data_IF_938413253732
#
_entry.id   IF_938413253732
#
_cell.length_a   1.000
_cell.length_b   1.000
_cell.length_c   1.000
_cell.angle_alpha   90.00
_cell.angle_beta   90.00
_cell.angle_gamma   90.00
#
_symmetry.space_group_name_H-M   'P 1'
#
loop_
_entity.id
_entity.type
_entity.pdbx_description
1 polymer ?
#
# COMPACT_ATOMS: atom_id res chain seq x y z
N UNK A 1 -12.43 31.69 -20.53
CA UNK A 1 -12.62 29.71 -19.61
C UNK A 1 -11.36 28.78 -19.50
N UNK A 2 -10.13 28.83 -19.92
CA UNK A 2 -9.27 28.03 -19.86
C UNK A 2 -8.85 27.51 -18.31
N UNK A 3 -8.76 28.60 -17.27
CA UNK A 3 -8.14 28.10 -16.05
C UNK A 3 -8.87 26.58 -15.50
N UNK A 4 -10.29 27.36 -15.71
CA UNK A 4 -11.19 26.41 -14.79
C UNK A 4 -11.29 24.82 -15.53
N UNK A 5 -10.48 24.22 -16.77
CA UNK A 5 -10.26 23.08 -17.59
C UNK A 5 -8.86 22.71 -16.73
N UNK A 6 -7.87 23.56 -16.63
CA UNK A 6 -6.79 23.24 -16.17
C UNK A 6 -6.70 22.78 -14.61
N UNK A 7 -7.63 23.54 -13.99
CA UNK A 7 -7.77 23.17 -12.57
C UNK A 7 -8.53 21.60 -12.55
N UNK A 8 -9.47 21.68 -13.50
CA UNK A 8 -10.02 20.33 -13.37
C UNK A 8 -9.31 18.96 -14.25
N UNK A 9 -8.54 19.35 -14.89
CA UNK A 9 -7.48 18.45 -15.47
C UNK A 9 -6.25 17.75 -13.89
N UNK A 10 -5.85 19.17 -13.27
CA UNK A 10 -5.18 19.01 -12.21
C UNK A 10 -5.51 18.16 -10.75
N UNK A 11 -6.89 18.02 -10.83
CA UNK A 11 -7.67 17.08 -9.77
C UNK A 11 -7.66 15.91 -9.91
N UNK A 12 -7.70 15.51 -11.24
CA UNK A 12 -7.74 14.11 -12.33
C UNK A 12 -6.94 13.30 -11.14
N UNK A 13 -6.06 13.36 -10.56
CA UNK A 13 -5.54 12.05 -9.63
C UNK A 13 -6.42 11.96 -8.52
N UNK A 14 -6.73 13.05 -7.89
CA UNK A 14 -7.34 13.20 -6.73
C UNK A 14 -9.02 12.54 -6.42
N UNK A 15 -9.52 12.40 -7.99
CA UNK A 15 -10.85 12.18 -8.14
C UNK A 15 -10.56 10.72 -8.73
N UNK A 16 -9.68 9.80 -9.16
CA UNK A 16 -9.62 8.65 -9.50
C UNK A 16 -8.90 7.87 -7.90
N UNK A 17 -8.50 8.37 -7.01
CA UNK A 17 -8.36 7.52 -5.79
C UNK A 17 -9.56 7.58 -5.14
N UNK A 18 -10.42 8.74 -5.36
CA UNK A 18 -11.59 8.76 -4.52
C UNK A 18 -12.80 7.22 -4.68
N UNK A 19 -12.69 7.74 -6.26
CA UNK A 19 -13.43 6.68 -6.78
C UNK A 19 -12.99 5.28 -6.63
N UNK A 20 -11.78 5.42 -6.96
CA UNK A 20 -11.58 3.48 -6.01
C UNK A 20 -11.26 4.04 -4.92
N UNK A 21 -11.32 4.03 -4.02
CA UNK A 21 -11.50 4.48 -2.60
C UNK A 21 -13.66 3.83 -2.25
N UNK A 22 -13.88 4.46 -3.03
CA UNK A 22 -15.46 4.36 -2.40
C UNK A 22 -16.04 3.41 -3.48
N UNK A 23 -15.27 2.73 -4.96
CA UNK A 23 -15.87 1.40 -5.05
C UNK A 23 -14.87 0.60 -4.09
N UNK A 24 -14.08 0.22 -3.63
CA UNK A 24 -13.12 -0.59 -2.72
C UNK A 24 -14.39 -0.76 -1.19
N UNK A 25 -14.47 0.11 -0.74
CA UNK A 25 -15.62 0.74 0.43
C UNK A 25 -16.89 -0.30 0.46
N UNK A 26 -16.96 0.38 -1.12
CA UNK A 26 -18.79 -0.23 -1.25
C UNK A 26 -18.70 -1.46 -1.36
N UNK A 27 -18.02 -1.87 -2.40
CA UNK A 27 -18.02 -4.11 -2.45
C UNK A 27 -17.65 -4.08 -1.74
N UNK A 28 -16.42 -3.47 -0.36
CA UNK A 28 -16.49 -4.48 0.57
C UNK A 28 -17.63 -4.45 1.72
N UNK A 29 -18.44 -3.24 2.14
CA UNK A 29 -19.80 -3.12 2.73
C UNK A 29 -21.13 -4.15 2.30
N UNK A 30 -21.06 -4.02 1.10
CA UNK A 30 -22.12 -4.82 -0.06
C UNK A 30 -22.01 -6.55 0.26
N UNK A 31 -20.59 -6.56 -0.07
CA UNK A 31 -19.96 -8.04 0.97
C UNK A 31 -20.22 -8.71 1.47
N UNK A 32 -19.69 -7.74 2.86
CA UNK A 32 -19.97 -7.79 4.47
C UNK A 32 -22.01 -7.97 4.59
N UNK A 33 -22.63 -6.97 4.14
CA UNK A 33 -23.87 -6.91 4.31
C UNK A 33 -24.67 -8.28 3.76
N UNK A 34 -24.20 -8.30 2.66
CA UNK A 34 -24.94 -9.22 1.97
C UNK A 34 -24.24 -10.51 2.56
N UNK A 35 -22.96 -11.03 3.33
CA UNK A 35 -22.97 -12.29 4.45
C UNK A 35 -23.60 -12.49 5.78
N UNK A 36 -24.20 -11.03 5.77
CA UNK A 36 -24.85 -10.55 7.37
C UNK A 36 -26.22 -11.02 7.33
N UNK A 37 -26.77 -10.81 6.12
CA UNK A 37 -28.57 -10.69 6.12
C UNK A 37 -28.71 -12.23 5.21
N UNK A 38 -27.84 -12.51 4.49
CA UNK A 38 -28.48 -13.42 3.38
C UNK A 38 -27.75 -14.99 3.24
N UNK A 39 -26.65 -14.98 4.34
CA UNK A 39 -26.02 -16.30 4.66
C UNK A 39 -26.57 -17.16 5.44
N UNK A 40 -26.50 -18.59 5.46
CA UNK A 40 -27.34 -19.43 5.54
C UNK A 40 -26.56 -19.67 7.22
N UNK A 41 -25.24 -19.14 7.45
CA UNK A 41 -24.96 -18.66 8.30
C UNK A 41 -24.48 -17.91 9.06
N UNK A 42 -25.89 -16.57 8.79
CA UNK A 42 -25.37 -15.12 9.45
C UNK A 42 -25.28 -15.40 10.86
N UNK A 43 -25.93 -15.99 11.72
CA UNK A 43 -26.16 -15.84 13.25
C UNK A 43 -24.47 -16.11 13.67
N UNK A 44 -24.14 -17.26 13.05
CA UNK A 44 -22.76 -17.33 13.36
C UNK A 44 -21.52 -16.35 13.11
N UNK A 45 -21.80 -15.71 11.74
CA UNK A 45 -21.19 -14.68 11.32
C UNK A 45 -21.70 -13.38 11.99
N UNK A 46 -22.56 -12.94 12.62
CA UNK A 46 -22.80 -11.73 13.26
C UNK A 46 -22.47 -12.38 14.54
N UNK A 47 -22.17 -13.66 15.46
CA UNK A 47 -21.28 -13.47 17.00
C UNK A 47 -20.14 -13.49 16.27
N UNK A 48 -19.27 -13.88 15.57
CA UNK A 48 -17.93 -13.80 14.87
C UNK A 48 -17.31 -12.32 14.65
N UNK A 49 -17.75 -11.97 14.25
CA UNK A 49 -17.94 -10.02 13.51
C UNK A 49 -18.34 -9.58 14.85
N UNK A 50 -18.97 -9.50 16.27
CA UNK A 50 -18.86 -9.14 17.41
C UNK A 50 -17.66 -9.05 18.06
N UNK A 51 -16.74 -9.76 17.97
CA UNK A 51 -15.82 -10.61 18.29
C UNK A 51 -14.34 -9.29 18.31
N UNK A 52 -13.89 -8.49 18.98
CA UNK A 52 -12.77 -7.82 18.87
C UNK A 52 -11.74 -8.45 17.83
N UNK A 53 -11.49 -9.49 17.83
CA UNK A 53 -10.20 -9.98 17.55
C UNK A 53 -10.11 -10.32 15.69
N UNK A 54 -11.66 -10.22 15.45
CA UNK A 54 -11.86 -10.67 13.75
C UNK A 54 -12.20 -9.29 13.81
N UNK A 55 -12.88 -8.52 14.03
CA UNK A 55 -13.31 -7.04 13.57
C UNK A 55 -12.17 -6.05 13.38
N UNK A 56 -10.98 -5.93 14.75
CA UNK A 56 -10.37 -5.03 14.34
C UNK A 56 -9.05 -5.43 13.25
N UNK A 57 -8.43 -6.55 13.06
CA UNK A 57 -7.98 -7.02 12.12
C UNK A 57 -8.27 -6.82 10.32
N UNK A 58 -9.48 -7.11 10.54
CA UNK A 58 -10.85 -6.96 9.16
C UNK A 58 -10.38 -5.78 8.86
N UNK A 59 -11.12 -4.74 9.76
CA UNK A 59 -11.54 -3.57 9.44
C UNK A 59 -9.86 -2.82 9.05
N UNK A 60 -8.77 -3.00 9.63
CA UNK A 60 -7.45 -2.52 9.40
C UNK A 60 -7.06 -3.25 8.18
N UNK A 61 -6.98 -4.13 7.75
CA UNK A 61 -6.53 -5.23 6.28
C UNK A 61 -7.17 -4.37 5.48
N UNK A 62 -8.93 -3.98 5.41
CA UNK A 62 -9.95 -3.35 5.00
C UNK A 62 -9.18 -2.36 4.45
N UNK A 63 -8.98 -1.17 5.51
CA UNK A 63 -8.47 0.36 5.43
C UNK A 63 -7.24 0.19 4.32
N UNK A 64 -6.04 -0.48 4.68
CA UNK A 64 -5.13 -0.60 3.66
C UNK A 64 -4.91 -0.84 2.32
N UNK A 65 -5.90 -1.85 2.05
CA UNK A 65 -6.61 -2.89 0.98
C UNK A 65 -6.99 -1.16 0.38
N UNK A 66 -7.96 -0.10 0.68
CA UNK A 66 -8.57 0.94 -0.01
C UNK A 66 -7.36 2.42 -0.34
N UNK A 67 -6.52 2.34 1.28
CA UNK A 67 -5.69 3.34 0.58
C UNK A 67 -4.30 2.61 -0.32
N UNK A 68 -4.12 1.60 -0.46
CA UNK A 68 -3.50 1.12 -1.22
C UNK A 68 -3.67 0.97 -2.41
N UNK A 69 -5.09 0.95 -2.87
CA UNK A 69 -5.55 0.76 -4.44
C UNK A 69 -5.86 2.49 -4.68
N UNK A 70 -5.88 3.52 -3.49
CA UNK A 70 -6.70 4.84 -3.94
C UNK A 70 -5.10 5.23 -4.14
N UNK A 71 -3.52 5.48 -3.62
CA UNK A 71 -2.72 5.81 -3.56
C UNK A 71 -2.14 5.27 -5.14
N UNK A 72 -2.27 3.79 -5.45
CA UNK A 72 -1.55 3.57 -6.64
C UNK A 72 -2.39 4.45 -7.91
N UNK A 73 -3.64 4.58 -7.40
CA UNK A 73 -4.29 4.82 -8.68
C UNK A 73 -4.13 6.37 -8.52
N UNK A 74 -3.70 7.32 -7.51
CA UNK A 74 -3.15 8.50 -7.39
C UNK A 74 -2.15 8.33 -8.31
N UNK A 75 -0.68 7.69 -7.92
CA UNK A 75 0.68 7.47 -8.61
C UNK A 75 0.36 7.31 -10.21
N UNK A 76 -0.14 6.68 -10.42
CA UNK A 76 -0.60 6.20 -11.80
C UNK A 76 -0.89 7.48 -12.97
N UNK A 77 -2.16 7.85 -12.27
CA UNK A 77 -3.27 8.89 -12.49
C UNK A 77 -1.91 10.21 -12.80
N UNK A 78 -1.19 10.19 -11.81
CA UNK A 78 0.21 11.62 -11.71
C UNK A 78 1.02 11.45 -12.82
N UNK A 79 1.67 10.37 -12.80
CA UNK A 79 2.52 9.83 -13.67
C UNK A 79 2.28 9.92 -14.96
N UNK A 80 0.89 9.37 -15.37
CA UNK A 80 0.53 9.56 -17.27
C UNK A 80 0.51 10.87 -17.31
N UNK A 81 -0.09 12.03 -16.45
CA UNK A 81 -0.32 13.30 -16.47
C UNK A 81 0.54 13.75 -17.11
N UNK A 82 1.99 13.65 -16.08
CA UNK A 82 3.37 14.46 -15.87
C UNK A 82 3.66 13.75 -17.92
N UNK A 83 3.23 12.93 -17.89
CA UNK A 83 4.10 12.23 -18.96
C UNK A 83 3.24 12.80 -20.28
N UNK A 84 2.35 13.30 -20.27
CA UNK A 84 1.18 13.75 -21.52
C UNK A 84 1.27 15.09 -21.63
N UNK A 85 1.27 15.74 -20.70
CA UNK A 85 0.74 17.08 -20.74
C UNK A 85 -0.85 17.66 -20.06
N UNK A 86 -1.23 18.84 -19.33
CA UNK A 86 -2.57 18.85 -18.99
C UNK A 86 -3.18 19.09 -20.44
N UNK A 87 -2.73 19.20 -21.89
CA UNK A 87 -3.11 19.94 -22.84
C UNK A 87 -4.16 18.51 -23.72
N UNK A 88 -3.08 17.25 -23.60
CA UNK A 88 -3.48 15.89 -24.13
C UNK A 88 -4.93 15.44 -23.52
N UNK A 89 -5.60 15.72 -22.52
CA UNK A 89 -6.86 15.61 -21.78
C UNK A 89 -8.21 16.01 -22.67
N UNK A 90 -8.72 15.74 -23.64
CA UNK A 90 -9.66 16.58 -23.91
C UNK A 90 -10.87 17.31 -23.19
N UNK A 91 -11.50 15.94 -22.42
CA UNK A 91 -12.37 15.29 -21.69
C UNK A 91 -12.29 14.69 -20.06
N UNK A 92 -12.69 15.51 -18.83
CA UNK A 92 -12.07 14.76 -17.90
C UNK A 92 -13.47 13.96 -17.39
N UNK A 93 -14.55 14.32 -17.73
CA UNK A 93 -15.77 13.85 -17.75
C UNK A 93 -16.19 12.41 -17.59
N UNK A 94 -15.66 12.37 -18.88
CA UNK A 94 -15.53 10.79 -19.86
C UNK A 94 -14.23 9.84 -19.34
N UNK A 95 -13.50 10.21 -18.56
CA UNK A 95 -12.33 9.83 -18.06
C UNK A 95 -12.87 9.23 -16.82
N UNK A 96 -13.35 9.76 -16.19
CA UNK A 96 -13.75 9.13 -14.63
C UNK A 96 -15.26 8.27 -14.54
N UNK A 97 -16.10 8.34 -16.12
CA UNK A 97 -16.67 7.23 -15.86
C UNK A 97 -16.12 5.95 -16.73
N UNK A 98 -15.52 6.04 -17.18
CA UNK A 98 -14.14 4.74 -17.91
C UNK A 98 -13.81 3.70 -16.63
N UNK A 99 -13.10 4.65 -16.03
CA UNK A 99 -12.35 4.22 -14.77
C UNK A 99 -13.76 3.94 -14.03
N UNK A 100 -14.27 4.25 -13.70
CA UNK A 100 -15.34 3.66 -12.36
C UNK A 100 -15.92 2.61 -12.58
N UNK A 101 -16.39 2.62 -13.79
CA UNK A 101 -16.73 1.40 -14.39
C UNK A 101 -15.76 -0.07 -14.50
N UNK A 102 -14.66 0.48 -15.16
CA UNK A 102 -13.50 -0.64 -15.39
C UNK A 102 -13.14 -0.93 -13.80
N UNK A 103 -12.61 0.04 -13.14
CA UNK A 103 -12.06 -0.56 -11.93
C UNK A 103 -13.18 -1.24 -10.71
N UNK A 104 -14.61 -0.76 -10.86
CA UNK A 104 -15.43 -1.24 -10.32
C UNK A 104 -15.71 -3.24 -11.26
N UNK A 105 -15.67 -3.05 -12.26
CA UNK A 105 -15.69 -4.81 -12.95
C UNK A 105 -14.58 -5.81 -12.50
N UNK A 106 -13.46 -4.90 -12.34
CA UNK A 106 -11.88 -5.25 -12.18
C UNK A 106 -12.16 -6.06 -10.51
N UNK A 107 -11.97 -5.23 -9.81
CA UNK A 107 -12.78 -5.42 -8.13
C UNK A 107 -13.88 -6.32 -8.22
N UNK A 108 -14.75 -6.48 -9.38
CA UNK A 108 -15.88 -7.72 -8.65
C UNK A 108 -15.23 -8.91 -9.27
N UNK A 109 -14.85 -8.90 -10.25
CA UNK A 109 -13.74 -10.29 -10.91
C UNK A 109 -12.99 -10.62 -10.32
N UNK A 110 -12.09 -9.70 -9.32
CA UNK A 110 -11.05 -10.10 -8.40
C UNK A 110 -11.93 -11.06 -7.10
N UNK A 111 -13.28 -9.94 -6.60
CA UNK A 111 -13.75 -10.77 -5.68
C UNK A 111 -14.47 -12.40 -5.85
N UNK A 112 -15.22 -11.96 -6.81
CA UNK A 112 -15.75 -13.17 -7.17
C UNK A 112 -15.45 -14.58 -7.56
N UNK A 113 -14.74 -14.37 -8.80
CA UNK A 113 -13.90 -14.74 -9.68
C UNK A 113 -12.38 -15.76 -9.28
N UNK A 114 -11.57 -14.99 -8.88
CA UNK A 114 -10.18 -15.22 -8.63
C UNK A 114 -10.18 -15.28 -7.37
N UNK A 115 -10.68 -14.48 -6.28
CA UNK A 115 -9.54 -15.03 -4.68
C UNK A 115 -10.86 -16.20 -4.59
N UNK A 116 -11.64 -16.85 -4.51
CA UNK A 116 -12.30 -17.94 -4.76
C UNK A 116 -11.56 -19.14 -5.13
N UNK A 117 -11.58 -19.17 -6.66
CA UNK A 117 -10.05 -19.61 -7.69
C UNK A 117 -8.91 -19.79 -6.32
N UNK A 118 -7.85 -19.27 -6.05
CA UNK A 118 -6.90 -18.95 -5.61
C UNK A 118 -7.31 -19.55 -4.02
N UNK A 119 -8.38 -19.42 -3.30
CA UNK A 119 -8.72 -20.33 -2.36
C UNK A 119 -8.61 -21.36 -2.29
N UNK A 120 -9.60 -22.06 -3.22
CA UNK A 120 -9.54 -23.61 -3.18
C UNK A 120 -8.45 -24.35 -4.00
N UNK A 121 -7.55 -23.53 -4.46
CA UNK A 121 -6.00 -23.77 -4.86
C UNK A 121 -5.46 -23.89 -3.46
N UNK A 122 -5.33 -22.94 -3.03
CA UNK A 122 -4.96 -22.87 -1.92
C UNK A 122 -5.08 -24.01 -0.47
N UNK A 123 -6.63 -24.55 -0.47
CA UNK A 123 -6.60 -25.28 0.20
C UNK A 123 -6.34 -26.93 -0.62
N UNK A 124 -6.30 -26.58 -1.86
CA UNK A 124 -5.92 -28.46 -2.19
C UNK A 124 -4.13 -28.61 -2.07
N UNK A 125 -3.79 -27.66 -2.15
CA UNK A 125 -2.34 -27.38 -1.94
C UNK A 125 -2.20 -27.75 -0.21
N UNK A 126 -2.75 -27.23 0.48
CA UNK A 126 -2.59 -27.64 1.71
C UNK A 126 -2.52 -29.24 2.41
N UNK A 127 -4.08 -29.47 1.70
CA UNK A 127 -4.47 -31.12 1.87
C UNK A 127 -3.18 -32.01 1.21
N UNK A 128 -2.74 -31.72 -0.06
CA UNK A 128 -2.05 -32.61 -0.63
C UNK A 128 -0.19 -32.90 -0.08
N UNK A 129 -0.41 -31.84 0.92
CA UNK A 129 0.55 -31.32 1.59
C UNK A 129 0.73 -32.14 3.39
N UNK A 130 -0.22 -32.85 3.77
CA UNK A 130 -0.46 -33.39 5.05
C UNK A 130 -0.83 -32.22 5.70
N UNK A 131 -1.68 -31.32 5.57
CA UNK A 131 -1.21 -30.22 6.42
C UNK A 131 -0.16 -28.97 7.03
N UNK A 132 0.89 -29.88 6.37
CA UNK A 132 2.18 -29.06 6.88
C UNK A 132 2.02 -27.35 7.38
N UNK A 133 2.41 -27.08 8.51
CA UNK A 133 2.26 -25.64 8.69
C UNK A 133 2.99 -24.62 7.76
N UNK A 134 4.18 -25.42 7.30
CA UNK A 134 5.03 -24.67 6.45
C UNK A 134 4.34 -24.70 4.99
N UNK A 135 3.57 -25.63 4.35
CA UNK A 135 2.71 -25.43 3.42
C UNK A 135 1.65 -24.13 3.23
N UNK A 136 1.16 -24.14 4.31
CA UNK A 136 0.07 -23.27 4.46
C UNK A 136 0.33 -21.95 4.92
N UNK A 137 1.50 -21.84 5.61
CA UNK A 137 2.58 -20.56 5.92
C UNK A 137 2.73 -19.91 4.40
N UNK A 138 3.36 -20.76 3.54
CA UNK A 138 3.62 -20.52 2.09
C UNK A 138 2.51 -20.02 1.29
N UNK A 139 1.55 -20.97 1.44
CA UNK A 139 0.25 -20.70 0.37
C UNK A 139 -0.04 -19.07 0.57
N UNK A 140 -0.55 -19.06 2.07
CA UNK A 140 -0.88 -17.38 2.85
C UNK A 140 0.02 -15.87 2.35
N UNK A 141 1.12 -16.86 2.36
CA UNK A 141 2.12 -15.33 1.78
C UNK A 141 2.01 -15.31 0.37
N UNK A 142 1.99 -16.76 -0.60
CA UNK A 142 1.80 -16.12 -1.89
C UNK A 142 0.37 -15.83 -2.43
N UNK A 143 -1.19 -16.30 -1.27
CA UNK A 143 -2.13 -15.28 -2.12
C UNK A 143 -2.18 -14.13 -1.81
N UNK A 144 -1.44 -13.30 -0.78
CA UNK A 144 -1.39 -11.69 0.19
C UNK A 144 -0.63 -11.35 -1.58
N UNK A 145 0.77 -11.91 -1.41
CA UNK A 145 1.71 -11.16 -2.86
C UNK A 145 0.99 -10.99 -4.20
N UNK A 146 -0.08 -12.20 -4.25
CA UNK A 146 -0.56 -12.48 -5.82
C UNK A 146 -2.06 -11.18 -5.57
N UNK A 147 -2.67 -10.98 -4.37
CA UNK A 147 -4.07 -10.07 -4.24
C UNK A 147 -3.23 -8.61 -4.65
N UNK A 148 -1.50 -8.16 -4.21
CA UNK A 148 -1.30 -7.34 -4.45
C UNK A 148 -0.87 -6.86 -5.41
N UNK A 149 -0.14 -7.54 -6.29
CA UNK A 149 -0.17 -7.76 -7.93
C UNK A 149 -1.09 -7.73 -8.43
N UNK A 150 -2.24 -8.08 -8.20
CA UNK A 150 -3.32 -7.95 -9.09
C UNK A 150 -4.47 -6.38 -8.36
N UNK A 151 -3.83 -6.61 -7.01
CA UNK A 151 -4.72 -4.73 -6.94
C UNK A 151 -3.57 -3.31 -7.62
N UNK A 152 -2.74 -3.77 -7.94
CA UNK A 152 -1.76 -2.89 -8.48
C UNK A 152 -1.61 -2.80 -10.13
N UNK A 153 -2.38 -4.77 -10.89
CA UNK A 153 -2.22 -4.72 -12.22
C UNK A 153 -3.70 -3.73 -12.62
N UNK A 154 -4.84 -4.15 -11.66
CA UNK A 154 -5.92 -3.23 -12.16
C UNK A 154 -6.13 -1.77 -12.13
N UNK A 155 -5.69 -1.63 -10.33
CA UNK A 155 -4.96 -0.17 -10.76
C UNK A 155 -4.75 0.54 -11.84
N UNK A 156 -3.43 0.09 -12.56
CA UNK A 156 -3.03 0.01 -13.86
C UNK A 156 -3.55 0.30 -15.06
N UNK A 157 -4.05 -1.06 -15.21
CA UNK A 157 -5.25 -1.41 -16.52
C UNK A 157 -6.46 -0.44 -16.65
N UNK A 158 -7.16 -0.15 -15.32
CA UNK A 158 -8.10 0.76 -15.36
C UNK A 158 -7.95 2.05 -16.05
N UNK A 159 -6.38 2.69 -14.94
CA UNK A 159 -5.69 3.89 -15.34
C UNK A 159 -5.52 3.97 -17.15
N UNK A 160 -5.19 3.02 -17.13
CA UNK A 160 -4.22 3.17 -18.82
C UNK A 160 -5.69 2.77 -19.57
N UNK A 161 -6.47 2.01 -19.57
CA UNK A 161 -7.51 2.28 -20.54
C UNK A 161 -8.63 3.15 -20.04
N UNK A 162 -8.84 4.54 -18.88
CA UNK A 162 -9.56 5.28 -19.11
C UNK A 162 -8.70 6.64 -20.04
N UNK A 163 -7.15 6.62 -19.45
CA UNK A 163 -6.65 7.50 -20.78
C UNK A 163 -6.20 6.99 -21.44
N UNK A 164 -6.58 5.79 -22.11
CA UNK A 164 -6.30 5.20 -23.55
C UNK A 164 -7.28 6.02 -24.69
N UNK A 165 -6.94 7.07 -25.44
CA UNK A 165 -7.24 7.93 -26.17
C UNK A 165 -7.95 8.77 -26.47
N UNK A 166 -8.22 10.06 -25.99
CA UNK A 166 -8.58 11.01 -26.93
C UNK A 166 -7.30 12.07 -27.60
N UNK A 167 -6.91 11.24 -28.40
CA UNK A 167 -5.62 11.76 -29.45
C UNK A 167 -6.32 12.37 -30.76
N UNK A 168 -7.47 12.91 -30.77
CA UNK A 168 -8.32 13.15 -31.90
C UNK A 168 -8.61 14.46 -32.11
N UNK A 169 -8.05 15.96 -31.24
CA UNK A 169 -8.32 16.91 -31.48
C UNK A 169 -6.99 17.51 -31.12
N UNK A 170 -6.25 18.28 -33.01
CA UNK A 170 -5.32 18.44 -33.19
C UNK A 170 -5.66 20.06 -32.49
N UNK A 171 -4.23 20.16 -32.13
CA UNK A 171 -3.26 21.75 -32.37
C UNK A 171 -2.93 22.64 -31.11
N UNK A 172 -1.88 22.99 -31.34
CA UNK A 172 -1.84 24.07 -29.97
C UNK A 172 -0.54 23.69 -29.03
N UNK A 173 0.82 24.12 -29.91
CA UNK A 173 1.88 24.92 -28.41
C UNK A 173 1.22 25.66 -27.65
N UNK A 174 1.03 24.94 -26.61
CA UNK A 174 1.09 26.14 -25.27
C UNK A 174 2.07 26.45 -24.87
N UNK A 175 3.06 26.39 -24.41
CA UNK A 175 4.03 26.90 -23.34
C UNK A 175 3.65 26.75 -21.93
N UNK A 176 3.38 25.86 -21.73
CA UNK A 176 2.48 25.82 -20.17
C UNK A 176 3.48 25.95 -19.10
N UNK A 177 3.96 27.51 -19.16
CA UNK A 177 4.66 28.06 -17.95
C UNK A 177 3.68 28.35 -17.17
N UNK A 178 2.72 27.32 -16.26
CA UNK A 178 1.88 27.20 -15.35
C UNK A 178 3.20 28.41 -13.75
N UNK A 179 2.34 28.86 -12.78
CA UNK A 179 3.06 29.71 -12.07
C UNK A 179 4.18 28.57 -10.88
N UNK A 180 4.81 28.32 -11.05
CA UNK A 180 5.53 28.06 -10.32
C UNK A 180 5.74 28.20 -8.75
N UNK A 181 4.83 28.10 -7.77
CA UNK A 181 4.79 28.58 -6.49
C UNK A 181 3.94 27.74 -5.78
N UNK A 182 4.21 26.27 -5.75
CA UNK A 182 4.27 25.13 -5.00
C UNK A 182 4.95 25.27 -3.97
N UNK A 183 5.32 25.80 -2.99
CA UNK A 183 6.35 25.52 -1.82
C UNK A 183 6.85 23.83 -2.00
N UNK A 184 8.57 24.87 -1.85
CA UNK A 184 9.28 23.30 -2.04
C UNK A 184 8.53 22.22 -0.07
N UNK A 185 7.99 23.20 0.52
CA UNK A 185 7.25 22.44 1.45
C UNK A 185 6.18 21.63 1.14
N UNK A 186 5.49 22.04 0.34
CA UNK A 186 4.20 21.57 -0.38
C UNK A 186 4.59 20.05 -0.95
N UNK A 187 6.05 20.04 -2.03
CA UNK A 187 6.70 19.07 -3.12
C UNK A 187 6.60 17.79 -1.74
N UNK A 188 7.56 18.30 -0.52
CA UNK A 188 8.29 17.53 0.31
C UNK A 188 7.46 16.29 0.90
N UNK A 189 6.36 17.18 1.26
CA UNK A 189 5.17 16.47 1.94
C UNK A 189 4.78 15.43 1.32
N UNK A 190 4.01 15.94 -0.34
CA UNK A 190 3.70 15.32 -1.02
C UNK A 190 4.58 13.54 -1.27
N UNK A 191 5.90 14.09 -0.94
CA UNK A 191 6.73 12.61 -1.36
C UNK A 191 6.84 11.89 -0.09
N UNK A 192 6.76 12.68 0.93
CA UNK A 192 6.63 12.11 2.54
C UNK A 192 5.73 11.01 2.62
N UNK A 193 4.38 11.60 2.34
CA UNK A 193 2.98 11.08 2.61
C UNK A 193 3.12 9.82 1.85
N UNK A 194 3.47 9.85 0.34
CA UNK A 194 3.32 8.51 -1.03
C UNK A 194 4.27 7.75 -0.04
N UNK A 195 6.03 7.93 0.71
CA UNK A 195 6.55 7.08 1.13
C UNK A 195 6.42 6.58 2.30
N UNK A 196 5.26 7.27 2.87
CA UNK A 196 4.64 6.62 4.44
C UNK A 196 3.70 5.80 4.11
N UNK A 197 2.65 6.50 3.62
CA UNK A 197 1.34 5.11 3.27
C UNK A 197 1.83 4.21 2.66
N UNK A 198 2.42 4.31 1.55
CA UNK A 198 3.18 3.17 1.01
C UNK A 198 3.82 1.94 1.58
N UNK A 199 4.64 2.24 2.49
CA UNK A 199 5.31 1.71 3.80
C UNK A 199 4.51 0.88 4.60
N UNK A 200 3.45 1.92 5.15
CA UNK A 200 2.55 1.14 6.07
C UNK A 200 1.79 0.37 5.98
N UNK A 201 1.38 0.29 4.49
CA UNK A 201 0.22 -0.84 3.58
C UNK A 201 1.42 -1.98 3.91
N UNK A 202 2.96 -1.91 3.22
CA UNK A 202 3.58 -3.39 3.02
C UNK A 202 4.22 -3.65 4.50
N UNK A 203 3.61 -2.91 5.55
CA UNK A 203 4.46 -3.32 6.89
C UNK A 203 3.11 -4.32 7.62
N UNK A 204 1.73 -3.54 7.29
CA UNK A 204 0.25 -4.17 7.62
C UNK A 204 0.37 -4.90 6.58
N UNK A 205 1.03 -5.51 5.67
CA UNK A 205 0.76 -6.68 4.78
C UNK A 205 1.42 -7.87 5.14
N UNK A 206 2.68 -7.77 5.67
CA UNK A 206 3.75 -8.44 6.36
C UNK A 206 3.03 -8.96 7.40
N UNK A 207 2.63 -7.92 8.08
CA UNK A 207 1.94 -8.35 9.22
C UNK A 207 1.17 -9.51 9.57
N UNK A 208 0.20 -9.02 8.62
CA UNK A 208 -1.23 -10.46 8.13
C UNK A 208 -0.45 -11.96 7.71
N UNK A 209 0.40 -11.54 7.12
CA UNK A 209 1.74 -12.67 6.65
C UNK A 209 2.06 -13.87 7.75
N UNK A 210 2.43 -12.90 8.98
CA UNK A 210 2.83 -13.25 10.45
C UNK A 210 1.78 -13.96 11.08
N UNK A 211 1.16 -13.40 11.22
CA UNK A 211 -0.25 -13.43 11.93
C UNK A 211 -0.78 -14.76 12.21
N UNK A 212 -0.75 -15.68 10.72
CA UNK A 212 -1.33 -16.87 10.71
C UNK A 212 -0.57 -18.39 11.37
N UNK A 213 0.37 -17.90 11.46
CA UNK A 213 1.80 -18.30 12.35
C UNK A 213 1.97 -18.21 13.76
N UNK A 214 1.68 -16.65 14.30
CA UNK A 214 1.48 -16.09 15.59
C UNK A 214 0.34 -16.15 16.63
N UNK A 215 -0.56 -16.24 15.97
CA UNK A 215 -2.17 -15.71 16.26
C UNK A 215 -2.51 -17.28 16.66
N UNK A 216 -2.08 -18.26 16.66
CA UNK A 216 -2.94 -19.34 17.23
C UNK A 216 -2.55 -19.80 18.93
N UNK A 217 -2.03 -18.49 19.35
CA UNK A 217 -1.51 -18.99 21.17
C UNK A 217 -2.12 -18.07 22.20
N UNK A 218 -3.02 -16.77 22.10
CA UNK A 218 -2.88 -16.30 22.84
C UNK A 218 -4.49 -15.49 22.11
N UNK A 219 -6.00 -15.47 22.81
CA UNK A 219 -6.88 -14.49 22.72
C UNK A 219 -6.42 -13.25 23.34
N UNK A 220 -5.93 -12.07 22.83
CA UNK A 220 -5.27 -11.01 23.15
C UNK A 220 -6.73 -9.94 23.48
N UNK A 221 -6.84 -9.00 24.74
CA UNK A 221 -7.79 -8.26 24.89
C UNK A 221 -7.89 -7.32 23.99
N UNK A 222 -8.90 -6.69 23.58
CA UNK A 222 -8.73 -5.07 23.18
C UNK A 222 -7.80 -4.28 22.94
N UNK A 223 -7.20 -4.46 24.09
CA UNK A 223 -5.93 -3.05 24.33
C UNK A 223 -4.73 -3.65 23.49
N UNK A 224 -4.00 -4.45 23.55
CA UNK A 224 -3.41 -5.54 22.41
C UNK A 224 -3.64 -5.09 21.00
N UNK A 225 -4.63 -5.60 20.66
CA UNK A 225 -4.90 -5.49 19.40
C UNK A 225 -5.29 -3.84 18.68
N UNK A 226 -5.71 -2.94 19.74
CA UNK A 226 -5.77 -1.72 19.14
C UNK A 226 -4.50 -0.84 19.02
N UNK A 227 -3.32 -1.34 19.93
CA UNK A 227 -1.99 -1.10 20.09
C UNK A 227 -1.07 -1.86 18.58
N UNK A 228 -1.45 -2.99 18.37
CA UNK A 228 -1.18 -3.56 17.42
C UNK A 228 -1.40 -2.92 16.03
N UNK A 229 -2.68 -2.71 15.81
CA UNK A 229 -3.27 -2.87 14.63
C UNK A 229 -3.57 -0.96 13.90
N UNK A 230 -3.33 -0.64 15.03
CA UNK A 230 -3.69 1.02 14.99
C UNK A 230 -2.45 1.83 15.35
N UNK A 231 -2.26 1.85 16.40
CA UNK A 231 -1.18 2.98 17.22
C UNK A 231 0.23 2.05 16.46
N UNK A 232 0.95 1.44 16.11
CA UNK A 232 1.92 0.68 15.64
C UNK A 232 2.23 1.30 14.28
N UNK A 233 1.00 0.95 13.42
CA UNK A 233 1.27 1.35 12.08
C UNK A 233 0.99 2.75 12.00
N UNK A 234 0.36 3.70 13.09
CA UNK A 234 0.56 5.34 12.77
C UNK A 234 2.01 5.63 13.18
N UNK A 235 2.62 5.03 14.07
CA UNK A 235 3.95 5.30 14.59
C UNK A 235 4.83 5.67 13.83
N UNK A 236 4.50 3.83 12.76
CA UNK A 236 5.74 3.78 11.65
C UNK A 236 5.35 4.82 10.46
N UNK A 237 4.03 5.46 10.28
CA UNK A 237 3.67 6.58 9.60
C UNK A 237 3.92 7.33 9.98
N UNK A 238 4.03 7.63 10.98
CA UNK A 238 4.57 9.26 11.36
C UNK A 238 6.53 9.13 11.54
N UNK A 239 6.92 7.80 11.30
CA UNK A 239 8.48 7.76 11.43
C UNK A 239 9.14 7.19 10.07
N UNK A 240 8.24 7.19 8.93
CA UNK A 240 8.75 7.19 7.98
C UNK A 240 8.29 8.12 6.99
N UNK A 241 7.38 8.87 7.42
CA UNK A 241 6.98 10.24 6.89
C UNK A 241 8.21 11.52 7.05
N UNK A 242 8.40 11.17 8.87
CA UNK A 242 9.83 11.87 8.75
C UNK A 242 11.28 11.88 8.56
N UNK A 243 11.35 10.49 8.12
CA UNK A 243 12.59 9.97 7.31
C UNK A 243 12.33 10.49 5.90
N UNK A 244 11.37 10.62 5.36
CA UNK A 244 11.30 10.70 3.84
C UNK A 244 11.14 12.14 3.78
N UNK A 245 10.44 12.72 4.83
CA UNK A 245 10.77 14.24 4.84
C UNK A 245 12.03 14.97 4.98
N UNK A 246 12.99 14.51 5.87
CA UNK A 246 14.37 14.82 5.87
C UNK A 246 14.83 14.25 4.46
N UNK A 247 14.57 12.69 3.97
CA UNK A 247 15.33 12.14 3.01
C UNK A 247 15.10 13.70 1.36
N UNK A 248 14.15 14.04 1.12
CA UNK A 248 13.49 14.88 0.27
C UNK A 248 13.88 16.18 0.21
N UNK A 249 14.44 16.57 0.85
CA UNK A 249 15.15 18.07 1.16
C UNK A 249 15.91 18.32 -0.54
N UNK A 250 16.18 17.80 -1.27
CA UNK A 250 16.83 17.84 -2.61
C UNK A 250 15.96 17.97 -3.80
N UNK A 251 14.54 17.35 -3.70
CA UNK A 251 14.06 16.94 -4.64
C UNK A 251 13.31 18.27 -5.40
N UNK A 252 13.71 18.27 -6.61
CA UNK A 252 13.22 19.36 -7.27
C UNK A 252 11.97 19.25 -7.89
N UNK A 253 11.22 18.18 -7.89
CA UNK A 253 9.99 17.43 -8.43
C UNK A 253 9.72 16.14 -7.82
N UNK A 254 8.35 16.41 -7.32
CA UNK A 254 7.33 15.53 -6.83
C UNK A 254 7.30 14.10 -7.94
N UNK A 255 8.21 13.15 -7.81
CA UNK A 255 7.93 12.18 -8.75
C UNK A 255 7.46 11.14 -8.14
N UNK A 256 6.03 10.79 -7.99
CA UNK A 256 5.47 9.59 -7.27
C UNK A 256 5.85 8.49 -7.27
N UNK A 257 6.09 7.72 -8.75
CA UNK A 257 6.53 6.26 -8.83
C UNK A 257 8.26 6.03 -7.92
N UNK A 258 9.08 7.43 -8.21
CA UNK A 258 10.45 6.94 -7.33
C UNK A 258 9.79 6.71 -5.69
N UNK A 259 8.86 8.01 -5.33
CA UNK A 259 8.73 7.78 -3.77
C UNK A 259 8.13 6.56 -3.93
N UNK A 260 7.37 5.39 -4.32
CA UNK A 260 6.85 4.20 -4.43
C UNK A 260 8.17 3.21 -4.30
N UNK A 261 9.07 3.47 -5.31
CA UNK A 261 10.40 2.94 -5.41
C UNK A 261 11.04 2.82 -4.31
N UNK A 262 11.17 4.20 -3.79
CA UNK A 262 12.35 4.61 -2.33
C UNK A 262 11.63 3.87 -1.19
N UNK A 263 10.06 3.89 -0.94
CA UNK A 263 9.57 3.04 0.06
C UNK A 263 10.36 1.28 -0.12
N UNK A 264 9.67 1.34 -1.27
CA UNK A 264 9.62 0.01 -1.11
C UNK A 264 11.26 -0.52 -1.22
N UNK A 265 12.33 0.04 -1.56
CA UNK A 265 13.74 -0.37 -1.15
C UNK A 265 13.93 0.16 0.04
N UNK A 266 13.68 0.82 1.07
CA UNK A 266 13.66 1.19 2.41
C UNK A 266 12.78 0.10 3.31
N UNK A 267 11.74 -0.47 2.41
CA UNK A 267 11.24 -1.51 3.75
C UNK A 267 11.97 -3.18 3.26
N UNK A 268 12.43 -3.44 1.88
CA UNK A 268 13.27 -4.44 1.56
C UNK A 268 14.59 -4.39 2.37
N UNK A 269 15.43 -3.38 2.64
CA UNK A 269 16.28 -3.25 3.62
C UNK A 269 16.10 -3.65 4.51
N UNK A 270 15.21 -2.82 5.42
CA UNK A 270 14.75 -2.74 6.64
C UNK A 270 14.94 -4.34 7.19
N UNK A 271 14.14 -4.88 6.35
CA UNK A 271 13.42 -6.30 6.42
C UNK A 271 14.79 -7.39 6.48
N UNK A 272 15.98 -6.94 5.14
CA UNK A 272 17.15 -7.89 5.44
C UNK A 272 17.81 -7.40 6.62
N UNK A 273 17.85 -6.36 7.35
CA UNK A 273 18.86 -5.67 8.23
C UNK A 273 18.31 -6.24 9.67
N UNK A 274 16.89 -6.52 9.92
CA UNK A 274 16.34 -6.95 10.81
C UNK A 274 16.37 -8.32 10.86
N UNK A 275 16.12 -9.31 9.50
CA UNK A 275 16.60 -10.42 9.39
C UNK A 275 17.83 -11.13 9.68
N UNK A 276 18.90 -10.47 9.35
CA UNK A 276 20.32 -10.83 9.53
C UNK A 276 20.87 -11.00 10.76
N UNK A 277 20.17 -9.80 12.06
CA UNK A 277 20.08 -9.15 12.78
C UNK A 277 19.27 -10.19 14.42
N UNK A 278 18.75 -10.56 13.56
CA UNK A 278 17.51 -11.86 14.23
C UNK A 278 18.39 -13.08 14.05
N UNK A 279 19.03 -13.49 13.06
CA UNK A 279 19.84 -14.68 12.83
C UNK A 279 20.91 -14.28 13.57
N UNK A 280 22.03 -13.54 14.37
CA UNK A 280 23.29 -13.14 14.60
C UNK A 280 22.71 -13.27 16.14
N UNK A 281 21.60 -12.74 16.35
CA UNK A 281 20.99 -13.03 17.88
C UNK A 281 20.81 -14.32 18.54
N UNK A 282 20.08 -15.03 17.49
CA UNK A 282 19.41 -16.39 17.72
C UNK A 282 21.34 -17.39 17.19
N UNK A 283 21.98 -17.32 16.68
CA UNK A 283 23.37 -17.66 16.88
C UNK A 283 23.60 -17.68 18.12
N UNK A 284 23.76 -15.95 18.76
CA UNK A 284 24.60 -15.74 19.78
C UNK A 284 23.74 -16.54 20.89
N UNK A 285 22.31 -15.95 21.59
CA UNK A 285 21.74 -16.97 22.15
C UNK A 285 21.91 -18.59 22.23
N UNK A 286 21.96 -19.26 21.22
CA UNK A 286 22.41 -20.90 21.24
C UNK A 286 23.98 -21.09 21.45
N UNK A 287 25.04 -19.97 22.14
CA UNK A 287 26.10 -20.03 22.85
C UNK A 287 25.80 -21.12 24.00
N UNK A 288 26.53 -22.37 24.78
CA UNK A 288 26.42 -22.30 25.65
C UNK A 288 26.78 -21.37 26.80
N UNK A 289 26.32 -21.39 28.22
CA UNK A 289 26.02 -20.05 29.24
C UNK A 289 25.23 -19.26 29.19
N UNK A 290 24.54 -18.69 27.69
CA UNK A 290 23.92 -17.67 27.79
C UNK A 290 22.14 -17.99 28.21
N UNK A 291 21.80 -18.30 29.13
CA UNK A 291 20.52 -18.54 29.05
C UNK A 291 19.98 -17.34 30.27
N UNK A 292 19.96 -16.04 29.39
CA UNK A 292 19.33 -14.85 30.12
C UNK A 292 18.09 -14.11 29.44
N UNK A 293 17.23 -13.29 30.33
CA UNK A 293 16.33 -12.47 30.38
C UNK A 293 15.49 -11.98 28.50
N UNK A 294 14.74 -12.03 27.85
CA UNK A 294 14.64 -12.34 26.77
C UNK A 294 13.74 -11.10 26.47
N UNK A 295 13.72 -10.03 27.28
CA UNK A 295 12.66 -9.07 27.34
C UNK A 295 13.64 -7.87 27.26
N UNK A 296 14.98 -7.65 27.57
CA UNK A 296 15.98 -6.60 27.24
C UNK A 296 16.42 -6.38 26.25
N UNK A 297 16.64 -7.88 25.56
CA UNK A 297 16.91 -8.22 23.91
C UNK A 297 15.71 -7.71 22.52
N UNK A 298 14.44 -7.79 22.99
CA UNK A 298 13.20 -7.62 22.38
C UNK A 298 13.31 -5.88 22.19
N UNK A 299 13.51 -5.89 23.33
CA UNK A 299 13.24 -3.75 23.55
C UNK A 299 14.19 -3.19 23.01
N UNK A 300 15.51 -3.74 22.87
CA UNK A 300 16.89 -3.37 21.88
C UNK A 300 16.70 -3.53 20.51
N UNK A 301 15.93 -4.87 19.77
CA UNK A 301 15.36 -4.92 18.72
C UNK A 301 14.39 -3.77 18.37
N UNK A 302 13.79 -3.53 19.47
CA UNK A 302 12.39 -2.83 18.67
C UNK A 302 13.02 -1.10 18.44
N UNK A 303 13.89 -0.62 19.25
CA UNK A 303 14.96 0.31 19.27
C UNK A 303 15.60 0.54 17.82
N UNK A 304 16.34 -0.72 17.81
CA UNK A 304 17.01 -0.85 16.65
C UNK A 304 16.09 -0.46 15.25
N UNK A 305 14.97 -1.06 15.47
CA UNK A 305 14.16 -1.19 14.38
C UNK A 305 13.51 -0.15 13.92
N UNK A 306 13.41 1.05 14.67
CA UNK A 306 13.00 2.57 14.66
C UNK A 306 14.13 3.59 14.38
N UNK A 307 15.15 3.03 14.66
CA UNK A 307 16.72 3.85 14.01
C UNK A 307 16.51 3.42 13.11
N UNK A 308 16.67 2.54 11.85
CA UNK A 308 16.83 1.55 10.75
C UNK A 308 16.20 1.76 10.12
N UNK A 309 14.95 2.16 10.29
CA UNK A 309 13.64 2.34 9.30
C UNK A 309 13.88 4.01 9.07
N UNK A 310 14.15 4.87 10.54
CA UNK A 310 14.28 6.03 9.87
C UNK A 310 15.33 6.30 9.16
N UNK A 311 16.38 5.85 9.27
CA UNK A 311 17.43 6.12 8.92
C UNK A 311 17.73 5.65 6.92
N UNK A 312 17.19 4.69 6.95
CA UNK A 312 16.82 3.99 5.68
C UNK A 312 16.03 4.37 4.84
N UNK A 313 14.95 4.91 5.46
CA UNK A 313 13.98 6.08 4.83
C UNK A 313 14.49 6.81 4.24
N UNK A 314 15.11 7.98 5.19
CA UNK A 314 15.54 9.13 4.61
C UNK A 314 17.31 9.03 3.36
N UNK A 315 17.90 7.75 3.40
CA UNK A 315 19.11 7.45 2.70
C UNK A 315 18.46 6.91 1.66
N UNK A 316 17.77 6.39 1.08
CA UNK A 316 16.69 5.98 -0.12
C UNK A 316 16.42 6.76 -0.60
N UNK A 317 15.40 7.41 -0.48
CA UNK A 317 15.01 9.02 -0.89
C UNK A 317 15.72 9.76 -1.24
N UNK A 318 17.21 9.86 0.19
CA UNK A 318 17.87 11.07 -0.85
C UNK A 318 18.70 10.70 -1.82
N UNK A 319 18.98 9.10 -1.42
CA UNK A 319 19.85 8.95 -2.73
C UNK A 319 19.21 8.92 -4.45
N UNK A 320 17.77 8.53 -4.36
CA UNK A 320 16.86 8.01 -5.49
C UNK A 320 16.26 9.61 -5.99
N UNK A 321 16.99 10.77 -5.36
CA UNK A 321 16.13 12.06 -5.45
C UNK A 321 17.29 12.70 -6.00
N UNK A 322 18.88 12.25 -5.47
CA UNK A 322 20.06 12.86 -5.82
C UNK A 322 20.84 12.79 -6.99
N UNK A 323 20.48 11.30 -7.08
CA UNK A 323 21.21 10.56 -8.22
C UNK A 323 20.45 11.10 -10.02
N UNK A 324 18.98 11.96 -9.95
CA UNK A 324 18.99 12.61 -10.71
C UNK A 324 19.31 14.02 -11.21
N UNK A 325 19.79 14.84 -10.04
CA UNK A 325 20.74 15.98 -10.49
C UNK A 325 21.97 15.82 -11.29
N UNK A 326 22.06 14.61 -11.25
CA UNK A 326 23.79 14.30 -11.54
C UNK A 326 23.56 13.91 -13.14
N UNK A 327 22.72 13.46 -13.05
CA UNK A 327 22.16 13.32 -14.91
C UNK A 327 21.76 14.19 -15.67
N UNK A 328 23.11 14.76 -16.38
CA UNK A 328 22.97 15.60 -17.84
C UNK A 328 21.95 15.27 -18.16
N UNK A 329 20.70 16.00 -18.60
CA UNK A 329 20.07 16.00 -19.82
C UNK A 329 20.55 16.03 -20.92
N UNK A 330 20.14 14.64 -21.66
CA UNK A 330 20.15 13.86 -22.88
C UNK A 330 18.81 13.98 -23.16
#
# INVERSE_FOLDING_TARGET
MTTSSIERVQRLPKDFALIALAIQAGVAVAGIGSQLIWSPYAEDMRRVYATAQTLVPMLSSAFVNWAFAALLTWCFARHTLDRRGPAGLARPGGARGIFGVVFLLLVLAQGYVLAPLVHQAALSYIQNTAGSMAAAGFVFALSSVLQLVLVALIAWFACWLALRRRSGGSAGGVDASAPAASSSSSRRAAIAWVVGVFFVCLQMLMSSLFQGWIGMQQAPGAGPLVLGWIVAPLVVLALTFWGAWMGAREAAQPRPLRAIAASALAFVLLQLVCIAIAIAWMLWVLRPGHVGNIVGPAVGLAVIYVVLMVMLTRSTVGWLYRRVQAAPAQ
#
